data_IF_234025022972
#
_entry.id   IF_234025022972
#
_cell.length_a   1.000
_cell.length_b   1.000
_cell.length_c   1.000
_cell.angle_alpha   90.00
_cell.angle_beta   90.00
_cell.angle_gamma   90.00
#
_symmetry.space_group_name_H-M   'P 1'
#
loop_
_entity.id
_entity.type
_entity.pdbx_description
1 polymer ?
#
# COMPACT_ATOMS: atom_id res chain seq x y z
N UNK A 1 -13.30 38.35 -63.73
CA UNK A 1 -12.06 38.38 -64.21
C UNK A 1 -11.16 38.64 -62.89
N UNK A 2 -10.60 38.27 -62.58
CA UNK A 2 -9.37 38.24 -61.16
C UNK A 2 -9.23 39.55 -60.52
N UNK A 3 -9.77 39.28 -58.87
CA UNK A 3 -8.39 39.11 -58.18
C UNK A 3 -8.73 38.29 -57.13
N UNK A 4 -9.33 36.95 -56.55
CA UNK A 4 -8.88 35.54 -55.89
C UNK A 4 -7.58 35.60 -55.85
N UNK A 5 -6.88 35.98 -55.07
CA UNK A 5 -5.76 35.60 -54.02
C UNK A 5 -4.74 36.35 -53.32
N UNK A 6 -4.67 38.03 -53.46
CA UNK A 6 -3.94 38.52 -52.38
C UNK A 6 -3.65 39.05 -50.80
N UNK A 7 -5.44 38.63 -50.57
CA UNK A 7 -5.62 39.29 -49.11
C UNK A 7 -5.51 37.78 -48.34
N UNK A 8 -5.64 36.66 -48.63
CA UNK A 8 -5.77 35.51 -47.57
C UNK A 8 -4.64 35.25 -47.05
N UNK A 9 -3.06 36.03 -47.91
CA UNK A 9 -2.06 35.33 -47.69
C UNK A 9 -1.28 36.38 -46.52
N UNK A 10 -1.74 37.41 -46.26
CA UNK A 10 -1.33 38.01 -45.09
C UNK A 10 -2.02 37.58 -43.53
N UNK A 11 -3.15 36.85 -43.41
CA UNK A 11 -3.81 36.35 -42.64
C UNK A 11 -3.26 34.74 -41.86
N UNK A 12 -2.69 34.39 -42.77
CA UNK A 12 -2.03 32.69 -42.42
C UNK A 12 -0.39 32.84 -41.46
N UNK A 13 -0.11 33.92 -42.44
CA UNK A 13 1.39 34.52 -42.03
C UNK A 13 1.73 35.11 -40.29
N UNK A 14 0.46 35.69 -39.77
CA UNK A 14 0.27 35.82 -38.43
C UNK A 14 0.18 34.55 -37.47
N UNK A 15 -0.48 33.47 -37.72
CA UNK A 15 -0.68 32.00 -37.11
C UNK A 15 1.01 31.36 -37.44
N UNK A 16 1.20 31.46 -37.91
CA UNK A 16 3.09 30.75 -38.36
C UNK A 16 3.88 31.06 -37.41
N UNK A 17 3.81 32.08 -36.53
CA UNK A 17 4.66 32.54 -35.33
C UNK A 17 4.39 32.04 -34.03
N UNK A 18 3.44 31.27 -33.92
CA UNK A 18 2.71 30.57 -32.45
C UNK A 18 3.30 29.22 -33.10
N UNK A 19 4.02 28.92 -33.95
CA UNK A 19 4.46 27.45 -34.29
C UNK A 19 5.13 26.63 -33.09
N UNK A 20 5.97 27.06 -32.44
CA UNK A 20 7.18 26.71 -32.12
C UNK A 20 7.70 26.30 -30.34
N UNK A 21 5.83 26.25 -29.21
CA UNK A 21 6.56 26.27 -27.63
C UNK A 21 5.15 24.89 -27.33
N UNK A 22 4.48 24.51 -28.32
CA UNK A 22 3.67 23.71 -27.57
C UNK A 22 3.33 22.57 -28.05
N UNK A 23 4.71 22.13 -28.87
CA UNK A 23 4.76 20.16 -29.07
C UNK A 23 5.98 19.87 -28.29
N UNK A 24 5.49 20.10 -26.76
CA UNK A 24 6.73 19.27 -25.90
C UNK A 24 5.89 18.94 -24.66
N UNK A 25 4.94 19.00 -24.40
CA UNK A 25 3.86 18.92 -23.24
C UNK A 25 3.44 17.20 -23.62
N UNK A 26 4.94 16.45 -23.10
CA UNK A 26 4.74 15.06 -22.83
C UNK A 26 4.21 15.04 -21.54
N UNK A 27 3.82 15.21 -21.07
CA UNK A 27 2.96 14.60 -19.54
C UNK A 27 2.44 13.04 -19.58
N UNK A 28 3.95 12.44 -19.69
CA UNK A 28 3.84 11.51 -18.64
C UNK A 28 3.60 11.62 -17.73
N UNK A 29 2.58 11.28 -17.25
CA UNK A 29 2.45 11.05 -15.76
C UNK A 29 2.91 9.77 -15.71
N UNK A 30 3.93 9.87 -14.77
CA UNK A 30 4.17 8.44 -14.55
C UNK A 30 3.50 8.40 -13.06
N UNK A 31 2.57 8.03 -12.95
CA UNK A 31 1.77 7.22 -11.85
C UNK A 31 2.64 6.23 -10.91
N UNK A 32 3.63 6.65 -10.08
CA UNK A 32 4.52 6.10 -9.35
C UNK A 32 3.56 5.56 -8.14
N UNK A 33 2.47 4.73 -8.79
CA UNK A 33 1.85 3.86 -7.99
C UNK A 33 3.43 2.71 -7.09
N UNK A 34 3.55 3.84 -5.88
CA UNK A 34 4.68 2.85 -4.65
C UNK A 34 3.35 1.89 -4.49
N UNK A 35 4.21 0.78 -5.06
CA UNK A 35 3.92 -0.76 -4.94
C UNK A 35 3.95 -1.03 -3.12
N UNK A 36 2.72 -0.80 -2.79
CA UNK A 36 2.73 -0.73 -1.59
C UNK A 36 3.00 -2.40 -1.08
N UNK A 37 2.63 -3.60 -1.85
CA UNK A 37 3.04 -4.57 -1.95
C UNK A 37 4.47 -5.28 -0.96
N UNK A 38 5.37 -4.34 -1.25
CA UNK A 38 7.02 -4.36 -0.58
C UNK A 38 6.87 -3.90 0.88
N UNK A 39 5.76 -3.22 1.53
CA UNK A 39 5.72 -2.98 3.09
C UNK A 39 4.70 -4.34 3.60
N UNK A 40 4.71 -5.18 2.77
CA UNK A 40 4.04 -6.39 3.59
C UNK A 40 5.16 -6.72 4.75
N UNK A 41 4.68 -7.12 6.00
CA UNK A 41 5.46 -7.45 7.06
C UNK A 41 5.52 -9.53 6.69
N UNK A 42 6.30 -9.55 6.72
CA UNK A 42 6.85 -11.17 6.37
C UNK A 42 7.51 -12.14 7.62
N UNK A 43 6.28 -12.49 8.19
CA UNK A 43 6.90 -13.34 9.39
C UNK A 43 7.21 -14.48 8.93
N UNK A 44 7.41 -14.95 8.12
CA UNK A 44 8.27 -16.07 8.00
C UNK A 44 9.69 -16.53 7.96
N UNK A 45 9.94 -17.44 8.51
CA UNK A 45 11.68 -17.36 9.68
C UNK A 45 12.35 -16.22 10.15
N UNK A 46 11.14 -15.53 11.09
CA UNK A 46 11.25 -14.42 12.44
C UNK A 46 10.94 -15.38 13.70
N UNK A 47 11.89 -15.28 14.49
CA UNK A 47 11.74 -15.52 15.50
C UNK A 47 10.86 -14.94 16.20
N UNK A 48 10.27 -15.62 17.49
CA UNK A 48 9.25 -14.81 18.53
C UNK A 48 9.76 -13.40 18.78
N UNK A 49 10.90 -13.13 19.70
CA UNK A 49 11.68 -11.60 19.69
C UNK A 49 11.65 -10.74 18.06
N UNK A 50 11.93 -11.11 17.26
CA UNK A 50 11.74 -10.14 16.20
C UNK A 50 10.11 -9.90 15.89
N UNK A 51 9.02 -11.00 15.85
CA UNK A 51 7.41 -10.89 15.90
C UNK A 51 7.44 -9.62 16.68
N UNK A 52 8.05 -9.94 18.22
CA UNK A 52 7.61 -9.29 19.63
C UNK A 52 7.71 -7.93 19.05
N UNK A 53 9.24 -7.61 18.47
CA UNK A 53 10.25 -6.16 18.11
C UNK A 53 8.96 -5.75 17.46
N UNK A 54 8.47 -6.20 16.08
CA UNK A 54 7.66 -6.02 14.97
C UNK A 54 6.12 -5.14 15.52
N UNK A 55 5.96 -6.22 16.32
CA UNK A 55 4.75 -5.63 16.83
C UNK A 55 4.77 -4.46 18.03
N UNK A 56 5.17 -4.37 18.54
CA UNK A 56 5.98 -3.18 19.53
C UNK A 56 6.09 -1.54 18.91
N UNK A 57 7.03 -1.98 17.90
CA UNK A 57 6.94 -0.83 16.63
C UNK A 57 6.49 -0.32 16.02
N UNK A 58 5.40 -1.41 15.69
CA UNK A 58 3.66 -0.90 14.66
C UNK A 58 4.49 -1.49 13.31
N UNK A 59 5.43 -1.88 12.98
CA UNK A 59 5.96 -2.38 11.89
C UNK A 59 4.89 -3.82 11.38
N UNK A 60 4.04 -4.19 12.37
CA UNK A 60 3.21 -5.10 12.49
C UNK A 60 2.19 -4.88 13.40
N UNK A 61 0.76 -5.53 12.82
CA UNK A 61 -0.52 -5.76 13.42
C UNK A 61 -0.70 -7.18 13.66
N UNK A 62 -1.45 -7.62 15.56
CA UNK A 62 -2.00 -9.04 15.44
C UNK A 62 -2.88 -9.62 14.33
N UNK A 63 -3.57 -8.33 13.67
CA UNK A 63 -4.73 -8.77 12.57
C UNK A 63 -4.12 -9.02 11.23
N UNK A 64 -2.72 -8.22 11.20
CA UNK A 64 -2.11 -8.81 9.82
C UNK A 64 -1.23 -9.90 10.03
N UNK A 65 -0.63 -10.43 11.04
CA UNK A 65 -0.50 -11.71 11.40
C UNK A 65 -0.79 -13.00 11.58
N UNK A 66 -2.34 -12.66 12.00
CA UNK A 66 -3.28 -13.73 11.78
C UNK A 66 -3.24 -14.13 10.37
N UNK A 67 -3.74 -12.96 9.54
CA UNK A 67 -4.47 -13.04 8.27
C UNK A 67 -3.50 -13.53 7.68
N UNK A 68 -2.04 -12.81 7.38
CA UNK A 68 -0.90 -14.08 7.13
C UNK A 68 -1.10 -15.03 6.71
N UNK A 69 -1.20 -15.69 8.21
CA UNK A 69 -1.12 -17.23 8.64
C UNK A 69 -2.80 -17.78 7.88
N UNK A 70 -3.94 -17.10 8.27
CA UNK A 70 -5.02 -17.89 7.33
C UNK A 70 -4.50 -17.66 6.35
N UNK A 71 -4.35 -16.79 5.54
CA UNK A 71 -4.19 -16.90 3.95
C UNK A 71 -3.18 -18.03 3.66
N UNK A 72 -2.43 -18.35 4.57
CA UNK A 72 -1.34 -19.72 4.32
C UNK A 72 -1.94 -20.69 4.25
N UNK A 73 -3.03 -20.68 5.45
CA UNK A 73 -3.95 -22.31 5.67
C UNK A 73 -4.58 -22.51 4.40
N UNK A 74 -5.42 -21.46 4.09
CA UNK A 74 -6.40 -21.55 2.84
C UNK A 74 -5.19 -21.92 1.99
N UNK A 75 -4.01 -21.42 1.42
CA UNK A 75 -3.32 -21.76 0.11
C UNK A 75 -2.77 -23.08 0.29
N UNK A 76 -2.41 -23.60 1.60
CA UNK A 76 -1.57 -25.03 1.49
C UNK A 76 -2.22 -25.99 2.27
N UNK A 77 -3.01 -25.70 3.35
CA UNK A 77 -3.96 -26.80 4.16
C UNK A 77 -5.68 -27.14 3.41
N UNK A 78 -6.28 -26.06 2.69
CA UNK A 78 -7.21 -26.20 2.15
C UNK A 78 -7.23 -26.63 0.56
N UNK A 79 -6.91 -25.62 -0.04
CA UNK A 79 -6.89 -24.90 -1.60
C UNK A 79 -5.63 -25.52 -2.09
N UNK A 80 -4.75 -26.39 -1.49
CA UNK A 80 -3.43 -26.25 -2.02
C UNK A 80 -2.47 -27.70 -2.09
N UNK A 81 -1.92 -28.84 -1.37
CA UNK A 81 -1.29 -29.94 -1.37
C UNK A 81 -2.31 -30.67 -0.06
N UNK A 82 -3.20 -29.61 0.30
CA UNK A 82 -4.06 -30.40 1.20
C UNK A 82 -3.27 -31.42 2.34
N UNK A 83 -2.40 -30.57 3.11
CA UNK A 83 -1.48 -31.15 4.16
C UNK A 83 -2.49 -31.68 4.99
N UNK A 84 -3.80 -30.81 5.09
CA UNK A 84 -4.63 -31.36 6.33
C UNK A 84 -4.20 -31.34 8.17
N UNK A 85 -3.36 -30.24 8.37
CA UNK A 85 -2.08 -30.29 9.16
C UNK A 85 -3.58 -29.51 10.69
N UNK A 86 -4.37 -28.90 9.86
CA UNK A 86 -5.05 -27.77 10.67
C UNK A 86 -6.93 -28.51 10.62
N UNK A 87 -7.37 -29.02 11.67
CA UNK A 87 -8.80 -29.65 11.56
C UNK A 87 -9.41 -28.40 12.00
N UNK A 88 -9.68 -27.64 12.31
CA UNK A 88 -10.30 -26.51 13.11
C UNK A 88 -9.66 -24.75 13.38
N UNK A 89 -10.63 -24.09 12.78
CA UNK A 89 -9.71 -22.86 12.70
C UNK A 89 -11.04 -22.10 13.92
N UNK A 90 -10.29 -21.23 14.89
CA UNK A 90 -11.21 -21.04 15.36
C UNK A 90 -12.20 -19.34 15.07
N UNK A 91 -13.06 -19.41 15.35
CA UNK A 91 -14.02 -18.09 14.60
C UNK A 91 -13.92 -16.81 14.98
N UNK A 92 -13.67 -16.94 16.06
CA UNK A 92 -13.06 -15.60 16.50
C UNK A 92 -11.59 -14.79 16.81
N UNK A 93 -10.89 -15.76 15.87
CA UNK A 93 -9.63 -15.48 15.64
C UNK A 93 -9.27 -13.95 15.30
N UNK A 94 -10.35 -13.14 14.50
CA UNK A 94 -10.01 -11.65 14.06
C UNK A 94 -10.22 -10.57 15.06
N UNK A 95 -11.52 -11.37 15.97
CA UNK A 95 -11.89 -10.46 16.91
C UNK A 95 -10.76 -10.46 18.36
N UNK A 96 -10.16 -11.54 18.51
CA UNK A 96 -9.10 -11.95 19.71
C UNK A 96 -7.62 -11.19 18.98
N UNK A 97 -7.44 -11.10 17.76
CA UNK A 97 -6.34 -9.81 17.01
C UNK A 97 -6.30 -8.83 17.39
N UNK A 98 -7.46 -8.28 17.16
CA UNK A 98 -8.51 -6.85 17.45
C UNK A 98 -7.85 -6.61 18.30
N UNK A 99 -8.49 -7.38 19.71
CA UNK A 99 -8.75 -6.75 21.07
C UNK A 99 -6.77 -6.78 21.67
N UNK A 100 -6.01 -7.69 21.35
CA UNK A 100 -4.30 -7.77 21.45
C UNK A 100 -4.19 -6.83 20.72
N UNK A 101 -4.59 -6.06 19.73
CA UNK A 101 -3.98 -4.72 19.03
C UNK A 101 -4.26 -3.91 20.07
N UNK A 102 -5.48 -3.48 20.31
CA UNK A 102 -6.19 -2.68 21.67
C UNK A 102 -5.06 -2.63 22.38
N UNK A 103 -4.88 -4.24 22.83
CA UNK A 103 -4.35 -4.00 24.27
C UNK A 103 -3.00 -3.33 24.55
N UNK A 104 -1.85 -4.07 22.82
CA UNK A 104 -0.72 -2.91 22.92
C UNK A 104 -0.68 -1.83 22.79
N UNK A 105 -1.85 -0.76 22.24
CA UNK A 105 -1.96 0.57 21.90
C UNK A 105 -2.13 1.05 23.56
N UNK A 106 -3.24 0.41 24.24
CA UNK A 106 -3.66 1.05 25.70
C UNK A 106 -2.20 0.87 26.23
N UNK A 107 -1.52 -0.17 26.65
CA UNK A 107 -0.43 -0.43 27.51
C UNK A 107 0.83 0.38 26.88
N UNK A 108 1.02 1.00 25.69
CA UNK A 108 2.13 1.66 25.06
C UNK A 108 1.60 3.37 25.68
N UNK A 109 0.63 3.58 25.80
CA UNK A 109 0.02 5.00 26.60
C UNK A 109 0.12 5.28 27.99
N UNK A 110 0.08 3.92 28.54
CA UNK A 110 0.27 4.56 29.73
C UNK A 110 1.71 4.50 30.18
N UNK A 111 2.90 3.39 29.51
CA UNK A 111 3.91 3.49 29.54
C UNK A 111 4.87 5.24 29.20
N UNK A 112 4.24 5.48 28.22
CA UNK A 112 4.55 7.05 28.18
C UNK A 112 4.23 7.49 29.05
N UNK A 113 2.93 7.84 29.69
CA UNK A 113 2.12 8.54 30.85
C UNK A 113 3.01 8.18 31.72
N UNK A 114 3.81 7.29 32.24
CA UNK A 114 4.59 6.90 33.32
C UNK A 114 6.01 7.41 33.01
N UNK A 115 6.21 7.95 32.08
CA UNK A 115 7.60 7.94 31.59
C UNK A 115 7.87 9.68 31.44
N UNK A 116 6.38 10.16 31.28
CA UNK A 116 6.41 11.98 31.63
C UNK A 116 6.22 12.37 32.77
N UNK A 117 6.29 11.64 33.73
CA UNK A 117 6.18 11.97 35.27
C UNK A 117 6.95 11.51 36.11
N UNK A 118 8.08 10.59 35.36
CA UNK A 118 9.26 10.43 36.52
C UNK A 118 10.36 11.11 36.29
#
# INVERSE_FOLDING_TARGET
MRFRTAQRKKMVAIAAALVACMMMAGCGASANTVDISSMEFNPQGKTIKQIAAALESGETTSRQLVSYYLDRINKYDDNGPEINAITQINPHVMRQAYLSDRGRKDHAQHSIFTASHS
#
